data_IF_443214026517
#
_entry.id   IF_443214026517
#
_cell.length_a   1.000
_cell.length_b   1.000
_cell.length_c   1.000
_cell.angle_alpha   90.00
_cell.angle_beta   90.00
_cell.angle_gamma   90.00
#
_symmetry.space_group_name_H-M   'P 1'
#
loop_
_entity.id
_entity.type
_entity.pdbx_description
1 polymer ?
#
# COMPACT_ATOMS: atom_id res chain seq x y z
N UNK A 1 -6.84 16.33 -3.47
CA UNK A 1 -6.05 15.26 -4.06
C UNK A 1 -4.79 15.02 -3.04
N UNK A 2 -5.06 13.90 -2.07
CA UNK A 2 -3.99 13.70 -0.98
C UNK A 2 -4.15 12.13 -0.50
N UNK A 3 -4.01 11.22 -1.26
CA UNK A 3 -3.95 9.71 -1.31
C UNK A 3 -2.50 8.52 -1.00
N UNK A 4 -1.96 9.45 -1.09
CA UNK A 4 -0.43 9.13 -0.49
C UNK A 4 0.15 9.24 0.74
N UNK A 5 1.06 8.28 1.26
CA UNK A 5 1.66 8.32 2.62
C UNK A 5 0.77 7.63 3.82
N UNK A 6 -0.45 6.90 3.02
CA UNK A 6 -1.73 6.64 4.18
C UNK A 6 -2.93 7.60 3.85
N UNK A 7 -2.49 9.10 3.93
CA UNK A 7 -2.98 10.42 4.10
C UNK A 7 -4.69 10.03 3.07
N UNK A 8 -5.50 10.44 4.29
CA UNK A 8 -7.22 10.24 3.63
C UNK A 8 -7.51 8.43 3.57
N UNK A 9 -6.49 7.95 4.40
CA UNK A 9 -7.11 6.59 4.46
C UNK A 9 -7.34 6.23 6.21
N UNK A 10 -8.32 5.35 6.10
CA UNK A 10 -9.04 4.76 7.79
C UNK A 10 -9.09 3.66 7.99
N UNK A 11 -8.65 2.76 8.97
CA UNK A 11 -8.87 1.55 8.98
C UNK A 11 -10.00 1.66 10.14
N UNK A 12 -11.51 0.65 9.49
CA UNK A 12 -12.30 0.30 9.93
C UNK A 12 -12.08 -1.34 10.88
N UNK A 13 -12.38 -1.36 12.05
CA UNK A 13 -12.29 -2.61 12.21
C UNK A 13 -13.58 -3.00 13.07
N UNK A 14 -14.59 -2.62 13.00
CA UNK A 14 -16.02 -2.91 13.12
C UNK A 14 -17.17 -2.02 11.82
N UNK A 15 -18.04 -2.90 11.54
CA UNK A 15 -18.64 -2.35 10.46
C UNK A 15 -19.64 -1.29 11.12
N UNK A 16 -19.78 -0.94 12.27
CA UNK A 16 -20.23 0.40 12.51
C UNK A 16 -19.59 1.72 12.58
N UNK A 17 -17.78 1.29 12.34
CA UNK A 17 -17.33 2.50 12.32
C UNK A 17 -17.30 2.84 11.30
N UNK A 18 -17.80 2.31 9.86
CA UNK A 18 -17.61 3.31 8.49
C UNK A 18 -18.33 4.32 8.10
N UNK A 19 -19.25 4.86 9.02
CA UNK A 19 -20.15 6.20 8.83
C UNK A 19 -18.79 7.01 8.80
N UNK A 20 -18.19 7.13 10.46
CA UNK A 20 -17.54 7.92 10.98
C UNK A 20 -15.99 7.40 10.33
N UNK A 21 -15.46 6.63 9.86
CA UNK A 21 -14.76 6.69 8.37
C UNK A 21 -14.85 6.84 7.62
N UNK A 22 -15.63 7.48 6.84
CA UNK A 22 -16.15 8.41 5.59
C UNK A 22 -15.90 9.71 6.02
N UNK A 23 -16.59 10.40 7.09
CA UNK A 23 -16.81 11.11 7.40
C UNK A 23 -15.09 11.94 7.81
N UNK A 24 -14.31 11.00 8.31
CA UNK A 24 -12.84 11.49 8.67
C UNK A 24 -12.10 11.66 7.24
N UNK A 25 -11.97 11.09 6.35
CA UNK A 25 -11.85 11.17 5.00
C UNK A 25 -13.28 12.79 4.37
N UNK A 26 -13.90 12.81 5.44
CA UNK A 26 -14.72 14.31 4.37
C UNK A 26 -15.46 13.76 3.37
N UNK A 27 -16.09 12.47 3.36
CA UNK A 27 -16.76 11.82 2.31
C UNK A 27 -16.56 12.33 0.68
N UNK A 28 -14.76 12.06 0.76
CA UNK A 28 -14.19 11.92 -0.59
C UNK A 28 -14.98 10.98 -1.30
N UNK A 29 -15.06 10.62 -2.27
CA UNK A 29 -14.89 9.68 -3.67
C UNK A 29 -13.63 8.52 -3.05
N UNK A 30 -14.19 7.34 -2.36
CA UNK A 30 -13.22 5.93 -1.47
C UNK A 30 -13.60 4.78 -1.96
N UNK A 31 -12.18 4.47 -2.29
CA UNK A 31 -12.95 2.74 -1.99
C UNK A 31 -12.47 2.00 -0.88
N UNK A 32 -13.18 1.37 -0.23
CA UNK A 32 -13.23 -0.03 0.68
C UNK A 32 -12.91 -1.44 0.44
N UNK A 33 -11.78 -1.32 1.07
CA UNK A 33 -10.71 -2.74 0.81
C UNK A 33 -11.23 -3.40 1.81
N UNK A 34 -10.64 -5.05 2.06
CA UNK A 34 -10.75 -5.68 3.31
C UNK A 34 -8.94 -5.77 3.40
N UNK A 35 -9.24 -5.93 4.65
CA UNK A 35 -7.86 -5.75 5.11
C UNK A 35 -7.27 -6.96 5.01
N UNK A 36 -5.87 -6.86 4.59
CA UNK A 36 -5.65 -8.75 4.29
C UNK A 36 -4.24 -8.29 5.74
N UNK A 37 -4.27 -9.50 6.04
CA UNK A 37 -3.44 -9.90 7.30
C UNK A 37 -1.88 -10.63 6.95
N UNK A 38 -1.18 -9.78 5.77
CA UNK A 38 -0.05 -10.20 5.74
C UNK A 38 1.04 -10.34 6.27
N UNK A 39 1.63 -11.49 6.10
CA UNK A 39 2.99 -11.40 6.63
C UNK A 39 4.32 -10.58 6.08
N UNK A 40 4.14 -10.40 5.34
CA UNK A 40 5.51 -9.72 4.82
C UNK A 40 4.84 -8.79 3.30
N UNK A 41 5.26 -7.09 3.73
CA UNK A 41 5.38 -6.22 2.64
C UNK A 41 6.07 -6.39 1.40
N UNK A 42 5.95 -6.71 0.02
CA UNK A 42 7.10 -7.10 -0.93
C UNK A 42 6.80 -5.89 -2.49
N UNK A 43 8.11 -5.51 -2.55
CA UNK A 43 7.90 -4.85 -4.13
C UNK A 43 8.99 -5.68 -5.07
N UNK A 44 8.57 -5.18 -6.73
CA UNK A 44 8.99 -5.41 -7.20
C UNK A 44 9.20 -4.13 -8.78
N UNK A 45 10.55 -4.26 -9.04
CA UNK A 45 10.34 -2.81 -10.35
C UNK A 45 10.52 -4.16 -11.28
N UNK A 46 9.56 -3.81 -12.35
CA UNK A 46 9.59 -4.31 -13.84
C UNK A 46 9.67 -3.21 -14.56
N UNK A 47 10.60 -3.13 -15.58
CA UNK A 47 11.03 -2.50 -16.64
C UNK A 47 11.11 -2.98 -17.99
N UNK A 48 10.19 -2.24 -18.65
CA UNK A 48 9.97 -2.87 -19.88
C UNK A 48 10.34 -1.60 -21.12
N UNK A 49 11.19 -2.17 -22.01
CA UNK A 49 11.95 -1.36 -22.97
C UNK A 49 10.99 -1.24 -24.33
N UNK A 50 10.77 0.05 -25.28
CA UNK A 50 10.13 0.37 -26.32
C UNK A 50 10.04 -0.83 -27.69
N UNK A 51 11.15 -1.91 -27.37
CA UNK A 51 11.32 -2.98 -28.14
C UNK A 51 10.60 -3.80 -27.87
N UNK A 52 10.24 -3.78 -26.23
CA UNK A 52 9.58 -5.00 -25.69
C UNK A 52 9.99 -5.79 -25.00
N UNK A 53 11.82 -5.54 -24.94
CA UNK A 53 12.26 -6.33 -23.95
C UNK A 53 11.80 -5.85 -22.17
N UNK A 54 12.04 -7.18 -21.95
CA UNK A 54 11.67 -7.03 -20.11
C UNK A 54 12.55 -7.85 -19.45
N UNK A 55 12.39 -6.66 -18.16
CA UNK A 55 13.58 -7.19 -17.29
C UNK A 55 12.50 -6.88 -15.67
N UNK A 56 13.09 -7.80 -14.64
CA UNK A 56 12.73 -7.62 -13.63
C UNK A 56 13.59 -7.59 -12.45
N UNK A 57 13.63 -6.47 -11.50
CA UNK A 57 14.66 -6.19 -10.25
C UNK A 57 14.56 -7.66 -9.14
N UNK A 58 15.73 -7.79 -8.31
CA UNK A 58 15.25 -8.26 -7.17
C UNK A 58 14.05 -7.91 -6.09
N UNK A 59 13.71 -9.13 -5.58
CA UNK A 59 12.15 -8.82 -5.04
C UNK A 59 13.07 -8.14 -3.44
N UNK A 60 12.15 -6.84 -3.18
CA UNK A 60 12.31 -5.76 -1.88
C UNK A 60 11.56 -6.59 -0.93
N UNK A 61 11.83 -6.69 0.41
CA UNK A 61 10.78 -6.64 1.65
C UNK A 61 10.81 -5.16 1.84
N UNK A 62 9.71 -4.62 2.34
CA UNK A 62 9.35 -3.52 2.40
C UNK A 62 8.64 -3.67 4.22
N UNK A 63 8.74 -2.60 4.51
CA UNK A 63 8.99 -2.31 6.33
C UNK A 63 7.91 -0.63 6.21
N UNK A 64 6.68 -0.26 5.92
CA UNK A 64 6.08 0.90 6.33
C UNK A 64 5.95 1.06 8.28
N UNK A 65 5.95 2.28 8.46
CA UNK A 65 5.47 2.72 9.67
C UNK A 65 4.59 4.01 9.65
N UNK A 66 3.70 3.97 10.29
CA UNK A 66 2.56 5.04 10.31
C UNK A 66 1.91 5.40 8.58
N UNK A 67 2.10 4.28 7.97
CA UNK A 67 1.63 4.83 6.25
C UNK A 67 3.14 4.85 5.44
N UNK A 68 4.29 4.83 6.10
CA UNK A 68 5.36 5.80 5.12
C UNK A 68 6.69 4.36 5.30
N UNK A 69 6.97 4.20 3.64
CA UNK A 69 8.27 2.96 3.98
C UNK A 69 9.03 4.23 4.46
N UNK A 70 9.84 3.03 5.75
CA UNK A 70 10.50 3.35 6.75
C UNK A 70 11.77 2.44 6.22
N UNK A 71 11.85 1.45 5.55
CA UNK A 71 13.04 0.52 5.24
C UNK A 71 12.73 -0.34 3.88
N UNK A 72 14.01 -0.94 2.91
CA UNK A 72 13.73 -1.59 2.16
C UNK A 72 14.94 -2.51 1.89
N UNK A 73 14.65 -3.86 1.80
CA UNK A 73 15.54 -4.83 2.58
C UNK A 73 15.86 -5.65 0.92
N UNK A 74 16.65 -6.04 0.42
CA UNK A 74 17.28 -6.77 -0.95
C UNK A 74 18.80 -7.45 -0.72
N UNK A 75 18.35 -8.58 -0.83
CA UNK A 75 16.95 -9.91 -1.24
C UNK A 75 16.06 -9.58 -0.44
N UNK A 76 14.41 -9.75 -0.60
CA UNK A 76 13.79 -10.27 0.57
C UNK A 76 14.20 -11.28 1.06
N UNK A 77 13.37 -11.42 2.74
CA UNK A 77 13.66 -12.75 3.31
C UNK A 77 12.97 -13.87 2.91
N UNK A 78 13.53 -14.94 2.80
CA UNK A 78 13.07 -16.10 2.74
C UNK A 78 11.65 -16.49 4.20
#
# INVERSE_FOLDING_TARGET
RLGYDGKGQVLISAAADAPKALAAIGHAPALLEGLVLFEREVSVIAVRGQDGAFQVYTLVENVHQNGILAISRVPARS
#
